data_IF_808945391545
#
_entry.id   IF_808945391545
#
_cell.length_a   1.000
_cell.length_b   1.000
_cell.length_c   1.000
_cell.angle_alpha   90.00
_cell.angle_beta   90.00
_cell.angle_gamma   90.00
#
_symmetry.space_group_name_H-M   'P 1'
#
loop_
_entity.id
_entity.type
_entity.pdbx_description
1 polymer ?
#
# COMPACT_ATOMS: atom_id res chain seq x y z
N UNK A 1 15.06 7.75 -6.31
CA UNK A 1 13.87 6.82 -6.36
C UNK A 1 13.22 5.82 -5.98
N UNK A 2 12.09 5.23 -5.33
CA UNK A 2 11.64 3.58 -5.00
C UNK A 2 11.40 3.42 -6.44
N UNK A 3 11.83 2.21 -6.84
CA UNK A 3 11.24 1.64 -7.88
C UNK A 3 9.93 0.75 -7.51
N UNK A 4 9.46 0.57 -6.53
CA UNK A 4 7.94 -0.06 -6.47
C UNK A 4 7.00 -0.04 -7.29
N UNK A 5 6.96 -0.94 -8.31
CA UNK A 5 6.00 -1.19 -8.94
C UNK A 5 4.66 -1.84 -9.12
N UNK A 6 3.93 -2.24 -9.36
CA UNK A 6 2.49 -3.04 -9.23
C UNK A 6 2.76 -4.38 -8.51
N UNK A 7 3.32 -4.88 -9.04
CA UNK A 7 4.29 -6.47 -7.77
C UNK A 7 4.89 -5.89 -6.56
N UNK A 8 5.67 -5.00 -6.68
CA UNK A 8 6.15 -4.69 -4.92
C UNK A 8 5.19 -3.92 -4.43
N UNK A 9 4.06 -3.36 -4.66
CA UNK A 9 2.72 -2.94 -3.95
C UNK A 9 1.85 -4.22 -3.73
N UNK A 10 1.40 -4.17 -4.61
CA UNK A 10 0.82 -6.09 -4.51
C UNK A 10 1.14 -7.11 -3.62
N UNK A 11 2.50 -7.30 -3.88
CA UNK A 11 3.39 -8.02 -2.35
C UNK A 11 3.48 -7.43 -1.24
N UNK A 12 3.32 -6.09 -0.90
CA UNK A 12 3.41 -5.62 0.13
C UNK A 12 2.12 -5.96 0.77
N UNK A 13 0.90 -5.46 0.02
CA UNK A 13 -0.80 -6.09 -0.03
C UNK A 13 -0.70 -7.35 0.65
N UNK A 14 0.10 -7.58 -0.06
CA UNK A 14 -0.20 -9.23 0.43
C UNK A 14 0.32 -10.03 1.81
N UNK A 15 1.45 -9.17 2.24
CA UNK A 15 1.96 -9.38 3.75
C UNK A 15 1.62 -8.50 4.46
N UNK A 16 1.18 -7.43 4.40
CA UNK A 16 0.06 -6.48 5.26
C UNK A 16 -0.91 -7.49 5.37
N UNK A 17 -1.85 -7.71 4.78
CA UNK A 17 -2.73 -8.94 4.83
C UNK A 17 -2.68 -9.47 6.13
N UNK A 18 -1.46 -10.20 6.21
CA UNK A 18 -1.53 -11.05 7.16
C UNK A 18 -1.41 -10.67 8.36
N UNK A 19 -0.98 -9.96 8.69
CA UNK A 19 -1.05 -8.68 10.20
C UNK A 19 -2.40 -8.22 10.02
N UNK A 20 -2.99 -9.26 10.94
CA UNK A 20 -4.63 -9.11 11.24
C UNK A 20 -4.88 -8.67 12.28
N UNK A 21 -3.67 -8.24 13.56
CA UNK A 21 -3.65 -7.74 14.43
C UNK A 21 -3.27 -6.63 14.11
N UNK A 22 -3.09 -5.66 13.00
CA UNK A 22 -2.28 -4.20 13.12
C UNK A 22 -3.60 -3.77 13.39
N UNK A 23 -3.55 -2.57 14.60
CA UNK A 23 -4.63 -1.80 14.96
C UNK A 23 -3.97 0.04 14.21
N UNK A 24 -2.83 0.19 14.23
CA UNK A 24 -1.73 1.51 13.74
C UNK A 24 -1.05 1.14 11.81
N UNK A 25 -1.67 1.67 10.91
CA UNK A 25 -0.62 1.61 10.13
C UNK A 25 -0.51 3.05 9.35
N UNK A 26 0.89 3.46 8.86
CA UNK A 26 1.54 4.68 8.42
C UNK A 26 2.34 4.25 7.35
N UNK A 27 1.94 4.44 6.37
CA UNK A 27 2.72 3.94 5.15
C UNK A 27 3.08 5.08 3.62
N UNK A 28 4.30 5.63 3.75
CA UNK A 28 4.31 6.40 2.83
C UNK A 28 5.44 5.68 1.43
N UNK A 29 4.20 5.79 0.63
CA UNK A 29 4.83 5.31 -0.89
C UNK A 29 4.70 6.57 -1.83
N UNK A 30 4.92 7.41 -1.68
CA UNK A 30 5.15 8.57 -2.85
C UNK A 30 6.30 8.69 -3.37
N UNK A 31 6.19 9.01 -4.67
CA UNK A 31 7.40 8.64 -5.94
C UNK A 31 7.56 7.25 -6.08
N UNK A 32 6.89 6.41 -5.71
CA UNK A 32 6.86 4.86 -6.55
C UNK A 32 5.67 4.89 -7.66
N UNK A 33 6.45 3.76 -8.54
CA UNK A 33 5.56 3.54 -10.26
C UNK A 33 4.76 2.39 -9.34
N UNK A 34 3.53 3.17 -8.66
CA UNK A 34 2.72 1.73 -8.39
C UNK A 34 1.37 2.67 -9.21
N UNK A 35 0.99 1.85 -10.18
CA UNK A 35 -0.30 1.98 -11.21
C UNK A 35 -1.59 1.09 -10.49
N UNK A 36 -2.61 1.14 -11.80
CA UNK A 36 -3.92 0.63 -10.62
C UNK A 36 -3.50 -0.69 -10.43
N UNK A 37 -2.71 -1.64 -10.95
CA UNK A 37 -2.94 -2.90 -10.15
C UNK A 37 -2.44 -2.83 -8.99
N UNK A 38 -1.41 -2.20 -8.73
CA UNK A 38 -0.45 -2.56 -7.55
C UNK A 38 -1.21 -1.76 -6.17
N UNK A 39 -1.97 -0.89 -6.74
CA UNK A 39 -2.64 0.00 -5.44
C UNK A 39 -3.77 -0.33 -5.49
N UNK A 40 -4.71 -1.23 -6.04
CA UNK A 40 -5.42 -2.89 -5.94
C UNK A 40 -5.19 -4.18 -4.89
N UNK A 41 -3.72 -4.09 -5.44
CA UNK A 41 -3.43 -5.39 -4.63
C UNK A 41 -3.07 -5.19 -3.26
N UNK A 42 -2.51 -3.84 -3.24
CA UNK A 42 -1.88 -2.93 -2.18
C UNK A 42 -3.38 -3.18 -0.69
N UNK A 43 -4.49 -2.48 -1.68
CA UNK A 43 -5.78 -2.02 -0.74
C UNK A 43 -6.60 -3.52 -0.52
N UNK A 44 -6.32 -4.55 -1.69
CA UNK A 44 -6.85 -5.62 -0.90
C UNK A 44 -6.40 -6.61 -0.03
N UNK A 45 -4.75 -6.41 0.12
CA UNK A 45 -4.06 -6.79 1.37
C UNK A 45 -4.65 -5.95 2.60
N UNK A 46 -4.27 -4.67 2.37
CA UNK A 46 -5.00 -3.91 3.68
C UNK A 46 -6.50 -4.34 3.96
N UNK A 47 -7.10 -4.47 3.03
CA UNK A 47 -8.46 -4.65 3.68
C UNK A 47 -8.95 -6.17 4.40
N UNK A 48 -7.66 -6.76 4.54
CA UNK A 48 -7.86 -7.88 5.45
C UNK A 48 -7.45 -7.56 7.21
N UNK A 49 -6.72 -5.93 7.53
CA UNK A 49 -6.39 -5.69 8.37
C UNK A 49 -7.64 -5.55 9.22
N UNK A 50 -8.42 -6.40 9.69
CA UNK A 50 -9.75 -6.09 10.34
C UNK A 50 -9.63 -5.51 11.46
N UNK A 51 -8.48 -5.26 11.93
CA UNK A 51 -8.20 -4.44 13.32
C UNK A 51 -8.09 -3.08 13.31
N UNK A 52 -7.69 -2.56 12.00
CA UNK A 52 -7.16 -1.60 11.90
C UNK A 52 -7.88 -0.72 12.14
N UNK A 53 -7.63 0.35 13.36
CA UNK A 53 -8.24 1.13 13.06
C UNK A 53 -7.85 2.65 12.80
N UNK A 54 -6.43 2.80 12.48
CA UNK A 54 -5.98 4.35 12.25
C UNK A 54 -5.31 3.77 10.75
N UNK A 55 -5.09 4.43 9.57
CA UNK A 55 -4.29 4.06 8.65
C UNK A 55 -3.71 5.55 7.62
N UNK A 56 -3.49 5.86 7.93
CA UNK A 56 -2.37 6.86 7.23
C UNK A 56 -1.84 6.49 5.89
N UNK A 57 -1.87 6.59 4.47
CA UNK A 57 -1.83 6.04 3.24
C UNK A 57 -1.52 7.60 2.24
N UNK A 58 -0.31 7.25 1.74
CA UNK A 58 0.12 8.02 1.25
C UNK A 58 1.04 7.48 -0.06
N UNK A 59 -0.10 7.88 -1.14
CA UNK A 59 0.44 6.73 -2.52
C UNK A 59 1.15 8.20 -3.17
N UNK A 60 1.46 9.57 -3.16
CA UNK A 60 1.46 10.68 -4.11
C UNK A 60 2.45 10.41 -5.09
N UNK A 61 2.05 10.45 -6.12
CA UNK A 61 2.85 10.01 -7.57
C UNK A 61 3.04 11.90 -7.77
N UNK A 62 4.03 11.89 -8.59
CA UNK A 62 5.00 13.23 -8.81
C UNK A 62 4.52 12.85 -10.68
N UNK A 63 3.30 13.11 -10.41
CA UNK A 63 3.39 13.78 -12.47
C UNK A 63 3.68 15.01 -12.92
N UNK A 64 4.83 15.02 -13.32
CA UNK A 64 5.65 16.22 -13.87
C UNK A 64 4.24 16.38 -15.01
N UNK A 65 3.77 17.66 -15.45
CA UNK A 65 3.04 17.14 -16.22
C UNK A 65 3.83 18.81 -16.83
#
# INVERSE_FOLDING_TARGET
ENKIGDEGASGLGSCLGKCTNLSNLTLYLRQNKIGVEGASGLGSGLGKCTNLSNLTLNLQYKQFT
#
